data_IF_430690359707
#
_entry.id   IF_430690359707
#
_cell.length_a   1.000
_cell.length_b   1.000
_cell.length_c   1.000
_cell.angle_alpha   90.00
_cell.angle_beta   90.00
_cell.angle_gamma   90.00
#
_symmetry.space_group_name_H-M   'P 1'
#
loop_
_entity.id
_entity.type
_entity.pdbx_description
1 polymer ?
#
# COMPACT_ATOMS: atom_id res chain seq x y z
N UNK A 1 -1.16 -64.63 46.44
CA UNK A 1 -1.78 -64.28 44.77
C UNK A 1 -3.42 -63.41 44.82
N UNK A 2 -3.25 -61.74 44.29
CA UNK A 2 -4.54 -61.43 44.12
C UNK A 2 -4.87 -61.77 42.76
N UNK A 3 -6.13 -62.40 42.92
CA UNK A 3 -6.95 -63.04 41.98
C UNK A 3 -7.93 -61.26 41.42
N UNK A 4 -7.42 -60.55 40.16
CA UNK A 4 -8.06 -59.72 40.16
C UNK A 4 -9.86 -60.24 40.13
N UNK A 5 -10.65 -59.24 40.59
CA UNK A 5 -12.10 -59.64 40.57
C UNK A 5 -12.67 -59.84 39.69
N UNK A 6 -13.48 -60.70 39.15
CA UNK A 6 -13.97 -60.48 37.29
C UNK A 6 -14.48 -59.08 37.31
N UNK A 7 -14.98 -57.99 37.92
CA UNK A 7 -15.54 -56.72 37.93
C UNK A 7 -14.29 -55.81 37.58
N UNK A 8 -12.86 -56.13 38.15
CA UNK A 8 -11.58 -55.13 37.87
C UNK A 8 -11.44 -55.74 36.69
N UNK A 9 -11.11 -57.10 35.93
CA UNK A 9 -11.59 -57.60 34.80
C UNK A 9 -11.68 -56.88 33.62
N UNK A 10 -13.51 -57.08 33.80
CA UNK A 10 -14.56 -56.20 32.90
C UNK A 10 -14.10 -54.50 32.96
N UNK A 11 -13.62 -53.86 34.01
CA UNK A 11 -13.41 -52.68 34.20
C UNK A 11 -12.23 -52.16 33.27
N UNK A 12 -10.80 -52.85 33.12
CA UNK A 12 -9.91 -52.91 32.17
C UNK A 12 -10.48 -53.15 30.96
N UNK A 13 -11.12 -53.65 30.66
CA UNK A 13 -11.48 -54.33 29.44
C UNK A 13 -12.59 -53.36 29.01
N UNK A 14 -13.48 -52.75 29.54
CA UNK A 14 -13.95 -51.27 29.39
C UNK A 14 -12.88 -50.04 28.59
N UNK A 15 -12.28 -49.74 29.85
CA UNK A 15 -11.13 -48.46 29.86
C UNK A 15 -10.12 -49.28 28.52
N UNK A 16 -9.45 -50.44 27.87
CA UNK A 16 -8.78 -50.51 27.18
C UNK A 16 -9.76 -50.37 25.71
N UNK A 17 -10.49 -50.36 25.72
CA UNK A 17 -11.55 -50.32 24.76
C UNK A 17 -11.93 -48.57 24.50
N UNK A 18 -12.16 -48.36 25.54
CA UNK A 18 -12.42 -46.68 25.42
C UNK A 18 -10.88 -45.53 25.05
N UNK A 19 -9.72 -46.58 25.60
CA UNK A 19 -8.83 -45.89 24.35
C UNK A 19 -8.26 -46.58 23.25
N UNK A 20 -8.73 -47.61 22.69
CA UNK A 20 -8.43 -47.69 21.45
C UNK A 20 -9.80 -47.06 20.66
N UNK A 21 -10.86 -46.64 20.94
CA UNK A 21 -12.26 -45.53 20.20
C UNK A 21 -11.27 -44.24 20.52
N UNK A 22 -11.04 -43.82 21.47
CA UNK A 22 -10.49 -42.26 21.36
C UNK A 22 -8.97 -42.36 20.49
N UNK A 23 -8.12 -42.92 20.73
CA UNK A 23 -7.09 -43.53 19.40
C UNK A 23 -7.31 -43.67 18.31
N UNK A 24 -8.40 -44.32 17.50
CA UNK A 24 -8.95 -44.07 16.11
C UNK A 24 -9.57 -42.92 16.18
N UNK A 25 -10.14 -42.01 16.81
CA UNK A 25 -10.68 -41.08 16.90
C UNK A 25 -9.52 -39.53 16.67
N UNK A 26 -8.47 -40.09 17.64
CA UNK A 26 -7.28 -39.14 17.00
C UNK A 26 -6.37 -39.37 15.85
N UNK A 27 -6.87 -40.76 15.26
CA UNK A 27 -6.14 -40.78 13.86
C UNK A 27 -7.10 -40.73 12.93
N UNK A 28 -8.41 -40.48 12.99
CA UNK A 28 -9.39 -40.14 11.85
C UNK A 28 -8.96 -38.73 12.14
N UNK A 29 -8.77 -37.89 13.19
CA UNK A 29 -8.65 -36.57 13.00
C UNK A 29 -7.16 -36.47 11.75
N UNK A 30 -6.61 -37.19 12.45
CA UNK A 30 -5.51 -36.73 11.52
C UNK A 30 -4.92 -37.40 10.12
N UNK A 31 -6.47 -38.29 9.66
CA UNK A 31 -6.20 -37.96 7.97
C UNK A 31 -7.12 -37.06 7.42
N UNK A 32 -6.16 -35.94 7.87
CA UNK A 32 -6.78 -34.51 7.31
C UNK A 32 -6.38 -35.27 5.89
N UNK A 33 -6.89 -34.43 4.60
CA UNK A 33 -6.65 -34.28 3.05
C UNK A 33 -5.47 -33.67 2.86
N UNK A 34 -4.78 -34.51 1.61
CA UNK A 34 -3.79 -34.41 1.14
C UNK A 34 -2.80 -33.06 1.13
N UNK A 35 -2.06 -32.72 2.18
CA UNK A 35 -0.74 -31.39 1.53
C UNK A 35 -1.06 -30.54 0.70
N UNK A 36 -2.01 -29.91 0.48
CA UNK A 36 -1.84 -28.77 -0.62
C UNK A 36 -0.85 -28.13 -0.26
N UNK A 37 0.73 -28.12 -0.82
CA UNK A 37 1.77 -27.73 -1.18
C UNK A 37 0.86 -26.29 -0.65
N UNK A 38 1.15 -25.46 0.59
CA UNK A 38 0.69 -24.39 1.43
C UNK A 38 0.99 -23.47 0.30
N UNK A 39 -0.09 -22.89 -0.65
CA UNK A 39 0.31 -21.72 -1.78
C UNK A 39 0.68 -21.08 -0.99
N UNK A 40 2.58 -20.74 -1.57
CA UNK A 40 3.20 -19.73 -1.12
C UNK A 40 2.51 -18.85 -1.00
N UNK A 41 1.91 -18.18 -0.35
CA UNK A 41 1.06 -16.90 -0.37
C UNK A 41 2.40 -15.57 -0.77
N UNK A 42 2.11 -14.99 -2.04
CA UNK A 42 2.99 -13.98 -1.88
C UNK A 42 3.74 -13.16 -0.67
N UNK A 43 4.74 -13.30 -0.56
CA UNK A 43 5.12 -12.63 0.75
C UNK A 43 4.50 -10.75 0.75
N UNK A 44 3.98 -10.42 1.72
CA UNK A 44 3.53 -9.42 2.03
C UNK A 44 4.37 -8.63 3.00
N UNK A 45 4.26 -7.77 2.97
CA UNK A 45 4.93 -6.69 3.94
C UNK A 45 3.65 -6.01 4.96
N UNK A 46 3.88 -6.69 6.52
CA UNK A 46 2.92 -6.49 7.54
C UNK A 46 2.46 -4.69 7.47
N UNK A 47 3.40 -3.81 7.48
CA UNK A 47 2.57 -2.77 6.79
C UNK A 47 1.85 -1.85 5.87
N UNK A 48 1.79 -2.96 4.41
CA UNK A 48 0.62 -2.65 3.58
C UNK A 48 -0.22 -3.84 3.67
N UNK A 49 -0.20 -4.39 4.76
CA UNK A 49 -2.18 -5.13 5.14
C UNK A 49 -2.57 -4.18 5.34
N UNK A 50 -3.73 -4.07 4.64
CA UNK A 50 -4.92 -3.43 4.62
C UNK A 50 -5.59 -3.22 6.48
N UNK A 51 -5.40 -1.99 7.34
CA UNK A 51 -5.74 -2.11 8.55
C UNK A 51 -7.03 -2.07 8.83
N UNK A 52 -8.04 -1.87 7.66
CA UNK A 52 -9.51 -1.86 8.10
C UNK A 52 -9.99 -2.84 8.47
N UNK A 53 -9.89 -3.66 9.45
CA UNK A 53 -10.12 -4.61 10.06
C UNK A 53 -11.05 -4.10 11.53
N UNK A 54 -12.05 -3.10 11.12
CA UNK A 54 -12.95 -3.02 11.85
C UNK A 54 -12.97 -3.36 13.35
N UNK A 55 -12.58 -4.62 13.53
CA UNK A 55 -12.57 -5.27 14.74
C UNK A 55 -11.89 -4.65 15.80
N UNK A 56 -10.73 -3.79 15.44
CA UNK A 56 -9.88 -3.15 16.91
C UNK A 56 -10.74 -2.51 17.40
N UNK A 57 -11.66 -1.39 16.54
CA UNK A 57 -12.22 -0.01 17.11
C UNK A 57 -13.18 -0.79 17.71
N UNK A 58 -14.28 -1.57 17.97
CA UNK A 58 -14.94 -2.21 18.60
C UNK A 58 -14.75 -2.82 20.10
N UNK A 59 -13.71 -3.56 19.75
CA UNK A 59 -13.04 -3.78 21.14
C UNK A 59 -12.53 -2.70 22.02
N UNK A 60 -12.29 -1.67 21.95
CA UNK A 60 -11.70 -0.42 22.98
C UNK A 60 -12.27 0.53 22.68
N UNK A 61 -13.54 0.60 22.49
CA UNK A 61 -14.96 1.90 22.34
C UNK A 61 -14.22 2.84 23.36
N UNK A 62 -13.56 2.88 24.29
CA UNK A 62 -13.17 4.14 25.50
C UNK A 62 -11.92 4.73 24.73
N UNK A 63 -11.43 3.90 24.08
CA UNK A 63 -10.46 5.09 23.43
C UNK A 63 -10.40 5.95 22.16
N UNK A 64 -11.99 5.74 21.16
CA UNK A 64 -12.35 6.42 20.26
C UNK A 64 -13.06 7.56 20.45
N UNK A 65 -13.01 8.51 19.65
CA UNK A 65 -13.76 9.74 19.86
C UNK A 65 -14.65 8.98 18.31
N UNK A 66 -16.04 9.36 19.34
CA UNK A 66 -16.87 9.68 17.77
C UNK A 66 -17.49 11.22 17.32
N UNK A 67 -17.50 11.02 16.46
CA UNK A 67 -17.90 12.30 15.22
C UNK A 67 -18.94 13.23 15.80
N UNK A 68 -19.23 13.94 16.38
CA UNK A 68 -19.95 14.66 17.11
C UNK A 68 -20.40 16.29 15.93
N UNK A 69 -19.54 16.13 14.99
CA UNK A 69 -19.63 17.61 13.84
C UNK A 69 -20.66 17.43 12.83
N UNK A 70 -21.50 18.21 12.68
CA UNK A 70 -23.01 18.54 12.38
C UNK A 70 -22.31 19.81 11.30
N UNK A 71 -22.07 19.45 10.06
CA UNK A 71 -21.86 20.22 8.92
C UNK A 71 -23.09 20.86 8.22
N UNK A 72 -23.10 22.18 8.00
CA UNK A 72 -24.71 22.55 6.99
C UNK A 72 -23.97 22.24 5.54
N UNK A 73 -25.76 21.66 5.01
CA UNK A 73 -25.18 21.12 3.48
C UNK A 73 -25.32 22.60 2.83
N UNK A 74 -25.07 22.95 1.71
CA UNK A 74 -24.56 24.12 0.80
C UNK A 74 -25.50 23.63 -0.62
N UNK A 75 -26.16 24.53 -1.31
CA UNK A 75 -26.56 23.96 -2.55
C UNK A 75 -25.13 23.98 -3.48
N UNK A 76 -25.16 22.73 -4.46
CA UNK A 76 -23.98 23.06 -4.96
C UNK A 76 -24.10 22.93 -6.27
N UNK A 77 -22.66 23.66 -6.63
CA UNK A 77 -22.60 24.07 -8.30
C UNK A 77 -21.75 23.80 -9.11
N UNK A 78 -21.60 23.25 -10.14
CA UNK A 78 -20.77 22.50 -11.08
C UNK A 78 -20.71 23.18 -12.43
N UNK A 79 -19.91 22.83 -13.18
CA UNK A 79 -19.53 23.43 -14.54
C UNK A 79 -20.53 22.42 -15.51
N UNK A 80 -21.23 22.98 -16.45
CA UNK A 80 -22.01 22.20 -17.27
C UNK A 80 -21.04 22.92 -18.24
N UNK A 81 -20.57 21.78 -19.32
CA UNK A 81 -19.98 21.58 -20.72
C UNK A 81 -21.07 20.97 -21.34
N UNK A 82 -20.99 21.90 -22.84
CA UNK A 82 -21.92 21.32 -24.17
C UNK A 82 -21.56 19.74 -24.46
N UNK A 83 -22.06 18.61 -24.99
CA UNK A 83 -21.40 17.63 -25.22
C UNK A 83 -20.68 17.26 -26.32
N UNK A 84 -20.42 17.66 -27.30
CA UNK A 84 -19.07 18.52 -27.73
C UNK A 84 -17.78 18.81 -27.04
N UNK A 85 -18.21 19.22 -26.12
CA UNK A 85 -16.95 20.28 -25.60
C UNK A 85 -16.78 19.23 -24.40
N UNK A 86 -17.43 18.05 -24.01
CA UNK A 86 -16.94 16.90 -23.34
C UNK A 86 -16.65 15.86 -24.02
N UNK A 87 -17.20 15.33 -24.76
CA UNK A 87 -15.73 14.54 -25.83
C UNK A 87 -14.50 15.28 -25.92
N UNK A 88 -14.68 16.05 -26.17
CA UNK A 88 -12.52 16.82 -26.34
C UNK A 88 -12.64 17.31 -25.55
N UNK A 89 -12.36 17.52 -24.26
CA UNK A 89 -12.09 17.79 -22.94
C UNK A 89 -11.47 16.11 -22.50
N UNK A 90 -12.59 15.33 -22.19
CA UNK A 90 -12.31 14.10 -22.07
C UNK A 90 -11.24 12.89 -22.91
N UNK A 91 -11.26 13.31 -24.02
CA UNK A 91 -10.12 13.33 -25.24
C UNK A 91 -8.71 13.45 -24.89
N UNK A 92 -8.75 14.97 -24.83
CA UNK A 92 -7.30 15.61 -24.55
C UNK A 92 -7.18 15.06 -22.83
N UNK A 93 -7.69 14.72 -22.03
CA UNK A 93 -7.09 14.50 -20.91
C UNK A 93 -6.92 12.91 -21.08
N UNK A 94 -7.45 12.12 -21.69
CA UNK A 94 -6.78 11.09 -21.69
C UNK A 94 -5.58 10.57 -22.39
N UNK A 95 -5.17 11.46 -23.90
CA UNK A 95 -4.27 11.72 -24.43
C UNK A 95 -3.46 12.16 -23.58
N UNK A 96 -3.19 12.97 -22.65
CA UNK A 96 -2.30 13.65 -21.60
C UNK A 96 -2.20 12.18 -20.97
N UNK A 97 -3.17 11.96 -20.01
CA UNK A 97 -2.94 10.59 -18.93
C UNK A 97 -1.69 9.34 -19.46
N UNK A 98 -2.13 9.45 -20.87
CA UNK A 98 -2.35 7.94 -21.43
C UNK A 98 -0.40 8.08 -21.99
N UNK A 99 0.04 9.38 -22.05
CA UNK A 99 1.95 9.35 -22.21
C UNK A 99 2.63 8.91 -20.63
N UNK A 100 1.58 8.87 -19.91
CA UNK A 100 2.21 8.78 -18.08
C UNK A 100 2.84 7.24 -18.30
N UNK A 101 4.15 7.62 -17.72
CA UNK A 101 5.11 6.28 -17.83
C UNK A 101 5.69 5.72 -16.67
N UNK A 102 6.15 4.65 -15.98
CA UNK A 102 6.94 5.07 -14.56
C UNK A 102 8.45 5.05 -14.94
N UNK A 103 8.90 6.25 -14.83
CA UNK A 103 10.57 6.42 -15.42
C UNK A 103 11.31 6.50 -14.23
N UNK A 104 12.31 5.24 -14.45
CA UNK A 104 13.53 5.19 -13.27
C UNK A 104 14.44 6.39 -13.89
N UNK A 105 14.93 6.48 -14.69
CA UNK A 105 16.09 7.64 -15.20
C UNK A 105 15.37 9.03 -15.00
N UNK A 106 15.92 10.03 -14.16
CA UNK A 106 15.36 11.29 -13.49
C UNK A 106 16.13 12.30 -13.58
N UNK A 107 16.54 13.10 -13.95
CA UNK A 107 17.64 14.63 -14.39
C UNK A 107 17.67 14.70 -12.61
N UNK A 108 18.58 15.53 -12.28
CA UNK A 108 18.90 16.53 -11.34
C UNK A 108 18.36 17.86 -11.46
N UNK A 109 17.96 18.40 -12.85
CA UNK A 109 17.63 19.77 -12.98
C UNK A 109 16.32 19.62 -11.88
N UNK A 110 15.95 20.98 -11.27
CA UNK A 110 15.63 21.78 -10.32
C UNK A 110 14.20 21.49 -10.54
N UNK A 111 12.79 21.14 -9.83
CA UNK A 111 11.53 21.45 -10.29
C UNK A 111 11.45 22.60 -9.10
N UNK A 112 10.31 24.17 -9.82
CA UNK A 112 10.02 25.28 -8.98
C UNK A 112 9.12 24.64 -7.01
N UNK A 113 9.19 24.90 -6.44
CA UNK A 113 8.68 24.70 -5.30
C UNK A 113 7.19 24.97 -5.34
N UNK A 114 6.14 25.61 -6.17
CA UNK A 114 5.06 26.14 -6.24
C UNK A 114 4.39 24.79 -6.97
N UNK A 115 5.08 24.28 -8.01
CA UNK A 115 4.85 23.14 -8.81
C UNK A 115 4.64 21.96 -7.94
N UNK A 116 5.36 21.37 -6.62
CA UNK A 116 4.97 20.86 -5.89
C UNK A 116 4.37 20.72 -4.65
N UNK A 117 3.70 22.21 -4.39
CA UNK A 117 2.61 22.50 -3.15
C UNK A 117 1.52 22.27 -4.16
N UNK A 118 1.09 23.19 -5.36
CA UNK A 118 0.55 22.66 -6.14
C UNK A 118 -0.55 21.07 -6.94
N UNK A 119 0.36 20.46 -7.26
CA UNK A 119 0.30 19.33 -7.32
C UNK A 119 0.02 18.25 -5.87
N UNK A 120 0.53 18.88 -4.94
CA UNK A 120 0.69 18.12 -3.19
C UNK A 120 -0.82 18.76 -3.26
N UNK A 121 -1.45 20.09 -3.39
CA UNK A 121 -2.66 20.57 -2.83
C UNK A 121 -3.49 19.93 -3.59
N UNK A 122 -3.42 19.68 -5.60
CA UNK A 122 -4.12 18.29 -5.86
C UNK A 122 -4.43 17.12 -5.25
N UNK A 123 -3.63 16.90 -4.51
CA UNK A 123 -3.36 15.00 -4.73
C UNK A 123 -4.61 14.92 -2.95
N UNK A 124 -4.41 16.63 -2.24
CA UNK A 124 -5.23 16.51 -1.04
C UNK A 124 -6.74 17.04 -1.36
N UNK A 125 -7.35 17.21 -2.53
CA UNK A 125 -8.46 17.21 -3.12
C UNK A 125 -9.08 15.84 -3.43
N UNK A 126 -8.39 14.92 -2.79
CA UNK A 126 -8.96 13.32 -3.28
C UNK A 126 -10.45 13.00 -2.32
N UNK A 127 -11.02 12.39 -2.25
CA UNK A 127 -12.04 11.60 -1.61
C UNK A 127 -10.98 10.89 -0.27
N UNK A 128 -11.81 10.55 1.00
CA UNK A 128 -11.59 9.76 1.69
C UNK A 128 -12.27 9.15 2.93
N UNK A 129 -12.55 7.95 3.15
CA UNK A 129 -13.43 7.56 4.21
C UNK A 129 -13.86 8.80 5.37
N UNK A 130 -15.44 8.97 5.63
CA UNK A 130 -15.47 10.14 6.43
C UNK A 130 -14.90 11.30 6.67
N UNK A 131 -14.15 11.83 4.75
CA UNK A 131 -13.33 13.10 4.88
C UNK A 131 -12.33 13.50 6.35
N UNK A 132 -11.29 12.12 6.46
CA UNK A 132 -10.70 12.31 7.50
C UNK A 132 -9.29 12.61 6.68
N UNK A 133 -8.82 12.70 5.42
CA UNK A 133 -7.95 13.31 5.04
C UNK A 133 -6.61 12.71 5.57
N UNK A 134 -6.22 11.15 5.47
CA UNK A 134 -5.37 10.26 6.38
C UNK A 134 -4.45 9.95 5.44
N UNK A 135 -3.78 11.38 5.20
CA UNK A 135 -2.67 11.68 4.27
C UNK A 135 -1.37 12.25 4.59
N UNK A 136 -0.47 12.04 4.66
CA UNK A 136 0.99 13.06 4.56
C UNK A 136 2.09 12.83 3.59
N UNK A 137 2.06 13.59 3.27
CA UNK A 137 2.83 14.19 1.85
C UNK A 137 4.79 14.41 2.67
N UNK A 138 5.63 14.24 2.73
CA UNK A 138 7.01 14.32 3.62
C UNK A 138 7.68 14.50 2.15
N UNK A 139 8.20 16.24 1.72
CA UNK A 139 8.85 16.66 0.54
C UNK A 139 10.46 16.71 1.10
N UNK A 140 10.88 15.46 0.44
CA UNK A 140 12.85 15.78 0.87
C UNK A 140 13.17 16.38 -0.43
N UNK A 141 14.25 17.57 -0.29
CA UNK A 141 14.79 17.60 -1.17
C UNK A 141 16.70 17.92 -0.63
N UNK A 142 16.68 17.53 0.53
CA UNK A 142 17.83 17.33 1.31
C UNK A 142 18.72 16.44 0.89
N UNK A 143 20.04 16.66 -0.47
CA UNK A 143 20.76 15.61 -0.45
C UNK A 143 21.35 14.43 0.44
N UNK A 144 21.63 15.20 1.87
CA UNK A 144 21.85 14.01 2.84
C UNK A 144 20.72 12.76 3.29
N UNK A 145 19.84 13.57 3.35
CA UNK A 145 18.63 13.05 4.19
C UNK A 145 18.41 11.95 2.89
N UNK A 146 18.33 12.42 1.44
CA UNK A 146 17.92 11.78 0.33
C UNK A 146 19.12 10.28 0.07
N UNK A 147 20.45 10.36 0.27
CA UNK A 147 21.11 9.49 0.19
C UNK A 147 20.87 8.44 1.60
N UNK A 148 20.11 9.26 2.55
CA UNK A 148 20.02 8.11 4.03
C UNK A 148 19.06 7.43 3.65
N UNK A 149 17.82 8.01 3.01
CA UNK A 149 16.64 7.38 2.52
C UNK A 149 17.27 6.19 1.20
N UNK A 150 18.07 6.51 0.02
CA UNK A 150 18.58 5.46 -0.67
C UNK A 150 19.30 4.19 0.24
N UNK A 151 20.09 4.53 0.91
CA UNK A 151 21.09 3.51 1.66
C UNK A 151 19.35 2.77 2.30
N UNK A 152 18.85 2.82 3.23
CA UNK A 152 18.13 2.47 3.71
C UNK A 152 17.35 1.07 3.02
N UNK A 153 17.02 2.02 1.51
CA UNK A 153 16.30 1.40 0.66
C UNK A 153 17.06 0.24 -0.07
N UNK A 154 18.37 0.19 -0.56
CA UNK A 154 19.16 -0.50 -1.29
C UNK A 154 19.82 -1.70 -0.61
N UNK A 155 19.82 -1.31 0.77
CA UNK A 155 20.25 -2.33 1.32
C UNK A 155 18.99 -3.39 2.09
N UNK A 156 17.66 -3.13 2.38
CA UNK A 156 16.31 -3.81 2.43
C UNK A 156 16.16 -4.42 1.26
N UNK A 157 16.00 -3.80 -0.11
CA UNK A 157 15.84 -4.35 -1.45
C UNK A 157 16.71 -5.22 -1.76
N UNK A 158 18.12 -5.70 -1.01
CA UNK A 158 19.22 -6.41 -1.24
C UNK A 158 18.24 -7.88 -0.90
N UNK A 159 18.09 -7.65 0.45
CA UNK A 159 17.65 -8.67 1.37
C UNK A 159 16.06 -9.32 0.49
N UNK A 160 15.42 -8.45 -0.10
CA UNK A 160 13.91 -8.88 -0.63
C UNK A 160 14.26 -9.75 -1.80
N UNK A 161 15.44 -9.14 -2.98
CA UNK A 161 15.80 -9.77 -3.97
C UNK A 161 16.25 -11.12 -3.89
N UNK A 162 16.93 -11.13 -2.46
CA UNK A 162 18.40 -12.53 -2.11
C UNK A 162 17.44 -13.52 -1.49
N UNK A 163 16.59 -13.06 -0.72
CA UNK A 163 15.74 -13.76 0.85
C UNK A 163 14.22 -14.17 0.67
N UNK A 164 13.87 -12.85 0.38
CA UNK A 164 12.08 -12.65 0.54
C UNK A 164 11.39 -12.79 -0.75
N UNK A 165 11.38 -12.26 -2.04
CA UNK A 165 10.88 -12.01 -2.59
C UNK A 165 11.18 -13.72 -3.60
N UNK A 166 9.89 -13.80 -3.90
CA UNK A 166 9.46 -15.33 -4.36
C UNK A 166 10.02 -16.13 -5.79
N UNK A 167 10.53 -16.94 -6.44
CA UNK A 167 11.10 -16.74 -7.69
C UNK A 167 9.99 -15.93 -8.66
N UNK A 168 8.65 -16.81 -8.35
CA UNK A 168 7.14 -15.92 -9.96
C UNK A 168 7.71 -14.50 -9.99
N UNK A 169 8.00 -14.11 -8.90
CA UNK A 169 7.35 -12.48 -8.46
C UNK A 169 8.50 -11.56 -9.47
N UNK A 170 9.73 -11.99 -8.89
CA UNK A 170 11.29 -11.74 -9.55
C UNK A 170 11.00 -11.68 -11.10
N UNK A 171 10.61 -13.06 -11.40
CA UNK A 171 10.43 -13.44 -13.06
C UNK A 171 9.42 -12.69 -13.55
N UNK A 172 8.74 -12.19 -13.01
CA UNK A 172 7.42 -11.02 -13.72
C UNK A 172 7.93 -9.86 -13.54
N UNK A 173 8.54 -9.01 -12.67
CA UNK A 173 9.68 -7.86 -12.55
C UNK A 173 10.37 -7.84 -13.72
N UNK A 174 11.17 -8.70 -14.34
CA UNK A 174 12.52 -8.88 -15.52
C UNK A 174 12.16 -7.68 -15.89
N UNK A 175 10.94 -8.30 -17.46
CA UNK A 175 10.61 -7.03 -18.24
C UNK A 175 10.92 -4.78 -18.06
N UNK A 176 10.93 -5.01 -16.74
CA UNK A 176 10.92 -3.68 -15.63
C UNK A 176 12.27 -3.72 -15.89
N UNK A 177 13.41 -4.43 -15.64
CA UNK A 177 14.80 -4.08 -15.60
C UNK A 177 14.99 -3.60 -14.22
N UNK A 178 14.41 -3.49 -13.25
CA UNK A 178 14.59 -3.60 -11.93
C UNK A 178 15.68 -4.14 -11.17
N UNK A 179 16.28 -3.95 -10.35
CA UNK A 179 17.66 -4.22 -9.46
C UNK A 179 17.00 -4.13 -8.17
N UNK A 180 17.79 -3.82 -6.89
CA UNK A 180 17.97 -3.47 -5.84
C UNK A 180 18.65 -1.87 -5.83
N UNK A 181 19.36 -1.73 -7.35
CA UNK A 181 20.38 0.12 -6.72
C UNK A 181 19.36 1.14 -7.35
N UNK A 182 18.89 1.71 -6.77
CA UNK A 182 18.41 3.04 -6.93
C UNK A 182 18.49 4.01 -7.08
N UNK A 183 19.52 4.47 -8.01
CA UNK A 183 20.38 5.70 -7.71
C UNK A 183 19.22 6.75 -8.34
N UNK A 184 18.29 6.69 -9.03
CA UNK A 184 17.41 8.31 -8.59
C UNK A 184 16.60 8.95 -7.94
N UNK A 185 17.01 8.30 -6.41
CA UNK A 185 16.82 8.57 -5.04
C UNK A 185 17.95 9.52 -4.70
N UNK A 186 18.93 9.44 -5.29
CA UNK A 186 20.06 10.48 -5.01
C UNK A 186 19.56 11.47 -6.09
N UNK A 187 19.65 11.40 -7.82
CA UNK A 187 19.67 11.83 -8.64
C UNK A 187 18.54 12.85 -8.91
N UNK A 188 16.93 11.92 -8.74
CA UNK A 188 16.22 13.19 -8.68
C UNK A 188 15.78 14.61 -7.72
N UNK A 189 15.71 15.50 -8.56
CA UNK A 189 16.03 16.82 -7.50
C UNK A 189 14.40 16.79 -6.25
N UNK A 190 13.58 15.72 -6.14
CA UNK A 190 12.36 15.72 -5.43
C UNK A 190 12.61 14.25 -4.93
N UNK A 191 12.16 13.70 -3.68
CA UNK A 191 11.48 12.78 -3.16
C UNK A 191 10.30 13.38 -2.41
N UNK A 192 9.01 12.75 -2.80
CA UNK A 192 7.92 12.66 -1.79
C UNK A 192 7.43 11.50 -1.63
N UNK A 193 7.38 10.83 -0.05
CA UNK A 193 6.93 10.12 0.71
C UNK A 193 5.75 10.37 0.96
N UNK A 194 4.80 9.17 1.09
CA UNK A 194 3.03 9.59 1.41
C UNK A 194 3.10 8.23 2.68
N UNK A 195 2.82 8.72 3.14
CA UNK A 195 2.38 8.02 4.36
C UNK A 195 1.04 8.00 4.60
N UNK A 196 0.37 6.85 5.04
CA UNK A 196 -1.04 6.66 5.55
C UNK A 196 -1.08 6.81 7.12
N UNK A 197 -1.90 7.65 7.90
CA UNK A 197 -2.55 7.69 9.11
C UNK A 197 -3.26 6.65 9.37
N UNK A 198 -2.88 5.74 10.09
CA UNK A 198 -4.07 4.70 10.62
C UNK A 198 -5.45 5.06 11.19
N UNK A 199 -4.78 6.20 12.16
CA UNK A 199 -5.62 6.51 12.88
C UNK A 199 -5.56 7.70 12.97
N UNK A 200 -6.32 8.70 13.49
CA UNK A 200 -6.00 10.70 13.73
C UNK A 200 -5.78 10.57 15.38
N UNK A 201 -6.08 11.54 15.61
CA UNK A 201 -5.93 12.50 17.22
C UNK A 201 -7.46 13.88 17.36
N UNK A 202 -8.24 13.02 18.59
CA UNK A 202 -8.92 14.80 18.39
C UNK A 202 -8.19 15.26 19.43
N UNK A 203 -8.94 16.91 19.53
CA UNK A 203 -8.49 17.79 20.27
C UNK A 203 -8.10 17.43 21.93
N UNK A 204 -9.18 16.26 22.34
CA UNK A 204 -8.69 15.69 23.48
C UNK A 204 -8.17 14.61 23.82
N UNK A 205 -6.99 14.61 22.61
CA UNK A 205 -6.19 13.59 23.18
C UNK A 205 -6.40 11.69 22.31
N UNK A 206 -8.19 11.81 22.45
CA UNK A 206 -8.25 10.35 22.04
C UNK A 206 -8.21 9.95 20.41
N UNK A 207 -8.33 8.61 20.64
CA UNK A 207 -8.18 8.42 18.69
C UNK A 207 -9.09 8.62 18.11
N UNK A 208 -8.94 8.96 17.05
CA UNK A 208 -9.89 9.60 15.56
C UNK A 208 -10.02 7.88 14.51
N UNK A 209 -10.62 7.26 14.38
CA UNK A 209 -10.86 6.65 13.14
C UNK A 209 -10.47 7.04 12.01
N UNK A 210 -9.67 6.56 11.19
CA UNK A 210 -9.63 6.90 9.75
C UNK A 210 -10.26 5.67 8.54
N UNK A 211 -11.48 5.50 8.44
CA UNK A 211 -11.75 4.73 7.67
C UNK A 211 -11.19 3.94 6.80
N UNK A 212 -11.04 3.21 5.88
CA UNK A 212 -10.55 3.11 4.14
C UNK A 212 -9.15 3.88 4.00
N UNK A 213 -8.40 4.19 5.23
CA UNK A 213 -7.24 5.03 5.04
C UNK A 213 -6.20 4.10 4.10
N UNK A 214 -5.79 3.33 3.90
CA UNK A 214 -5.06 3.18 2.51
C UNK A 214 -5.65 3.07 1.13
N UNK A 215 -7.04 3.12 0.76
CA UNK A 215 -7.79 2.99 -0.25
C UNK A 215 -7.70 4.80 -0.77
N UNK A 216 -8.00 5.33 0.19
CA UNK A 216 -8.17 7.11 0.28
C UNK A 216 -6.77 7.29 0.59
N UNK A 217 -5.47 7.00 0.84
CA UNK A 217 -4.25 8.05 0.16
C UNK A 217 -4.13 7.20 -1.16
N UNK A 218 -4.57 6.09 -1.48
CA UNK A 218 -3.97 5.62 -2.56
C UNK A 218 -4.90 6.35 -4.17
N UNK A 219 -6.19 6.76 -3.55
CA UNK A 219 -7.02 7.57 -4.43
C UNK A 219 -6.01 8.90 -4.54
N UNK A 220 -5.37 9.41 -3.83
CA UNK A 220 -4.61 10.87 -3.24
C UNK A 220 -3.05 10.61 -4.26
N UNK A 221 -2.80 9.38 -4.25
CA UNK A 221 -1.49 8.91 -5.04
C UNK A 221 -1.65 8.99 -6.84
N UNK A 222 -3.15 8.56 -6.87
CA UNK A 222 -3.55 8.77 -8.24
C UNK A 222 -3.80 9.62 -8.48
N UNK A 223 -4.33 10.88 -8.28
CA UNK A 223 -4.85 12.04 -8.98
C UNK A 223 -3.15 12.98 -8.66
N UNK A 224 -2.59 13.05 -7.54
CA UNK A 224 -0.70 13.10 -7.57
C UNK A 224 -0.40 12.71 -8.49
N UNK A 225 -0.45 11.19 -8.98
CA UNK A 225 0.18 10.90 -10.73
C UNK A 225 -0.24 11.68 -11.65
N UNK A 226 -1.76 11.76 -11.43
CA UNK A 226 -2.30 12.99 -12.82
C UNK A 226 -1.62 14.72 -12.94
N UNK A 227 -1.73 14.80 -11.46
CA UNK A 227 -1.06 16.57 -11.51
C UNK A 227 0.32 16.48 -12.15
N UNK A 228 1.11 15.66 -11.20
CA UNK A 228 2.80 15.68 -11.57
C UNK A 228 2.88 15.81 -13.26
N UNK A 229 1.80 14.42 -13.83
CA UNK A 229 1.91 14.42 -15.66
C UNK A 229 1.25 15.66 -16.00
N UNK A 230 0.46 16.28 -15.62
CA UNK A 230 -0.04 17.57 -16.09
C UNK A 230 1.21 18.92 -15.89
N UNK A 231 1.61 18.94 -14.87
CA UNK A 231 3.07 19.65 -14.89
C UNK A 231 4.24 19.40 -15.90
N UNK A 232 4.19 17.98 -16.57
CA UNK A 232 5.10 17.71 -17.32
C UNK A 232 6.31 16.83 -16.01
N UNK A 233 6.04 16.72 -15.51
CA UNK A 233 7.09 15.80 -14.54
C UNK A 233 7.10 14.47 -14.70
N UNK A 234 7.97 13.22 -14.30
CA UNK A 234 7.85 12.11 -14.14
C UNK A 234 8.07 11.69 -13.41
N UNK A 235 8.04 10.65 -12.88
CA UNK A 235 8.30 9.78 -11.82
C UNK A 235 7.84 7.99 -11.58
N UNK A 236 8.19 7.27 -10.79
CA UNK A 236 8.22 5.96 -10.55
C UNK A 236 7.42 5.83 -9.30
N UNK A 237 6.18 5.22 -9.11
CA UNK A 237 5.62 4.65 -7.70
C UNK A 237 6.36 3.63 -7.07
N UNK A 238 7.37 3.97 -5.97
CA UNK A 238 7.86 2.72 -5.69
C UNK A 238 7.21 2.33 -4.12
N UNK A 239 7.32 1.22 -3.88
CA UNK A 239 6.83 0.78 -2.44
C UNK A 239 8.16 0.40 -1.91
N UNK A 240 8.83 1.07 -0.86
CA UNK A 240 9.74 0.55 -0.37
C UNK A 240 9.74 -1.01 1.15
N UNK A 241 9.58 -1.99 0.10
CA UNK A 241 9.21 -2.88 1.42
C UNK A 241 9.97 -3.11 2.42
N UNK A 242 9.79 -3.15 3.51
CA UNK A 242 10.27 -3.18 4.98
C UNK A 242 11.04 -2.09 5.58
N UNK A 243 11.19 -0.78 4.45
CA UNK A 243 11.87 0.46 4.92
C UNK A 243 10.94 0.92 5.65
N UNK A 244 9.09 0.70 5.87
CA UNK A 244 8.77 1.98 6.29
C UNK A 244 8.77 2.27 7.40
N UNK A 245 9.50 1.52 8.80
CA UNK A 245 9.75 1.88 10.00
C UNK A 245 10.98 2.58 10.03
N UNK A 246 12.24 2.09 9.42
CA UNK A 246 13.50 3.05 9.57
C UNK A 246 13.50 4.45 8.75
N UNK A 247 12.30 4.33 7.78
CA UNK A 247 12.50 5.66 7.04
C UNK A 247 11.33 6.81 7.49
N UNK A 248 10.60 6.60 8.52
CA UNK A 248 9.79 7.06 9.38
C UNK A 248 10.40 7.23 10.16
N UNK A 249 11.18 6.40 11.13
CA UNK A 249 12.10 7.63 12.21
C UNK A 249 13.09 8.55 11.64
N UNK A 250 13.80 7.87 10.50
CA UNK A 250 14.48 8.50 9.95
C UNK A 250 14.37 10.43 9.25
N UNK A 251 12.75 10.36 9.65
CA UNK A 251 12.05 11.51 8.90
C UNK A 251 11.07 12.09 9.73
N UNK A 252 11.22 11.75 10.88
CA UNK A 252 10.41 12.02 12.16
C UNK A 252 8.80 11.78 12.26
N UNK A 253 8.27 11.22 11.29
CA UNK A 253 7.29 11.05 11.50
C UNK A 253 6.83 10.06 12.84
N UNK A 254 5.37 10.39 13.50
CA UNK A 254 4.78 9.85 14.18
C UNK A 254 4.14 7.96 13.99
N UNK A 255 4.33 6.87 14.82
CA UNK A 255 4.17 5.39 14.60
C UNK A 255 3.02 5.73 14.14
N UNK A 256 1.78 6.33 14.32
CA UNK A 256 0.97 5.75 13.51
C UNK A 256 0.70 6.47 11.85
N UNK A 257 1.51 7.17 11.83
CA UNK A 257 1.87 6.73 10.17
C UNK A 257 2.45 5.44 9.18
N UNK A 258 1.90 4.93 8.29
CA UNK A 258 2.68 3.78 7.56
C UNK A 258 3.06 4.92 6.13
N UNK A 259 4.60 4.34 6.01
CA UNK A 259 5.22 4.69 4.30
C UNK A 259 3.68 3.61 3.37
N UNK A 260 3.56 4.10 2.67
CA UNK A 260 2.56 3.53 1.42
C UNK A 260 3.42 4.22 0.47
N UNK A 261 4.06 4.55 0.37
CA UNK A 261 4.45 4.99 -1.46
C UNK A 261 5.60 5.84 -1.40
N UNK A 262 6.55 5.72 -2.06
CA UNK A 262 7.71 6.95 -2.46
C UNK A 262 7.98 7.22 -4.15
N UNK A 263 7.56 8.30 -4.07
CA UNK A 263 8.18 8.79 -5.39
C UNK A 263 8.93 9.69 -5.48
N UNK A 264 10.20 9.20 -6.45
CA UNK A 264 11.20 10.37 -7.30
C UNK A 264 10.94 11.24 -8.33
N UNK A 265 10.43 12.75 -7.83
CA UNK A 265 9.98 13.69 -8.56
C UNK A 265 10.94 14.11 -9.48
N UNK A 266 10.74 14.44 -11.10
CA UNK A 266 11.66 15.32 -11.49
C UNK A 266 11.70 15.26 -13.15
N UNK A 267 12.91 15.52 -13.88
CA UNK A 267 12.16 15.26 -15.38
C UNK A 267 13.03 14.30 -15.54
N UNK A 268 12.92 13.72 -17.07
CA UNK A 268 13.54 12.76 -17.68
C UNK A 268 14.96 12.81 -17.65
N UNK A 269 16.13 11.74 -17.76
CA UNK A 269 17.55 12.42 -18.13
C UNK A 269 16.90 12.00 -19.79
N UNK A 270 18.06 12.63 -20.72
CA UNK A 270 18.40 12.56 -21.81
C UNK A 270 18.30 11.43 -22.62
N UNK A 271 18.82 10.25 -21.40
CA UNK A 271 18.76 8.87 -21.90
C UNK A 271 17.90 7.93 -21.37
N UNK A 272 16.71 8.75 -20.77
CA UNK A 272 15.68 7.90 -20.33
C UNK A 272 14.91 6.74 -21.00
N UNK A 273 14.79 5.59 -20.70
CA UNK A 273 14.35 4.72 -21.57
C UNK A 273 13.18 4.03 -20.51
N UNK A 274 12.46 3.52 -20.87
CA UNK A 274 11.01 3.06 -20.09
C UNK A 274 10.46 1.65 -21.16
N UNK A 275 10.08 0.44 -20.42
CA UNK A 275 9.59 -0.60 -21.13
C UNK A 275 8.66 -0.32 -22.65
N UNK A 276 8.58 -0.97 -23.54
CA UNK A 276 7.55 -0.72 -23.91
C UNK A 276 6.19 -1.62 -23.80
N UNK A 277 5.50 -1.03 -23.04
CA UNK A 277 4.08 -1.83 -22.53
C UNK A 277 3.37 -1.32 -23.46
N UNK A 278 2.57 -1.94 -23.62
CA UNK A 278 0.20 -1.58 -24.04
C UNK A 278 0.18 -2.06 -22.71
N UNK A 279 -1.12 -1.14 -22.71
CA UNK A 279 -2.61 -0.98 -22.06
C UNK A 279 -3.67 -2.28 -22.84
N UNK A 280 -3.93 -2.47 -21.51
CA UNK A 280 -5.48 -3.77 -22.66
C UNK A 280 -6.33 -2.10 -23.27
N UNK A 281 -6.61 -2.45 -24.19
CA UNK A 281 -7.83 -2.21 -25.19
C UNK A 281 -9.50 -1.90 -23.89
N UNK A 282 -10.17 -1.04 -24.48
CA UNK A 282 -11.49 -0.46 -23.74
C UNK A 282 -12.28 -1.42 -23.07
N UNK A 283 -12.44 -2.29 -24.98
CA UNK A 283 -13.31 -3.49 -24.64
C UNK A 283 -13.02 -4.34 -23.39
N UNK A 284 -11.15 -4.34 -23.02
CA UNK A 284 -11.15 -5.49 -22.00
C UNK A 284 -11.01 -4.99 -20.72
N UNK A 285 -11.81 -3.83 -20.00
CA UNK A 285 -11.67 -3.25 -18.87
C UNK A 285 -12.89 -2.32 -18.69
N UNK A 286 -13.72 -2.77 -19.93
CA UNK A 286 -15.11 -1.82 -19.68
C UNK A 286 -16.15 -3.17 -19.98
N UNK A 287 -16.88 -3.09 -18.77
CA UNK A 287 -18.75 -3.90 -19.27
C UNK A 287 -19.74 -2.89 -19.13
N UNK A 288 -20.16 -2.50 -20.57
CA UNK A 288 -21.50 -1.85 -20.26
C UNK A 288 -22.84 -2.71 -19.69
N UNK A 289 -23.53 -2.94 -18.67
CA UNK A 289 -25.07 -3.66 -18.48
C UNK A 289 -25.92 -2.71 -19.04
#
# INVERSE_FOLDING_TARGET
MYFLTPILVAILCILVVWIFKNADRSMEKKKGEPRTRAEARPWVDEDLKDSSDLHQAEEDADEWQESEENVEHIPFSHNHYPEKEMVKRSQEFYELLNKRRSVRFISNEQVPMEVIDNVIRTAGTAPSGAHTEPWTFVVVKDPDVKHKIRKIIEEEEEINYMKRMGHRWVTDLKKLRTNWIKEYLDTAPILILIFKQVHGFAANGKKKVHYYNEISVSIACGILLAALQNAGLVTVTTTPLNCGPRLRVLLGRPAHEKLLMLLPVGYPSKEATVPDLKRKPLDQIMVTV
#
